data_IF_912870059816
#
_entry.id   IF_912870059816
#
_cell.length_a   1.000
_cell.length_b   1.000
_cell.length_c   1.000
_cell.angle_alpha   90.00
_cell.angle_beta   90.00
_cell.angle_gamma   90.00
#
_symmetry.space_group_name_H-M   'P 1'
#
loop_
_entity.id
_entity.type
_entity.pdbx_description
1 polymer ?
#
# COMPACT_ATOMS: atom_id res chain seq x y z
N UNK A 1 8.71 -38.04 -25.21
CA UNK A 1 9.88 -37.19 -24.56
C UNK A 1 9.49 -35.87 -24.69
N UNK A 2 8.78 -35.23 -26.35
CA UNK A 2 8.36 -34.42 -26.07
C UNK A 2 7.18 -33.90 -25.10
N UNK A 3 6.22 -34.90 -24.86
CA UNK A 3 5.47 -34.74 -24.19
C UNK A 3 5.15 -34.61 -22.67
N UNK A 4 6.42 -34.81 -21.89
CA UNK A 4 7.09 -34.69 -20.80
C UNK A 4 7.05 -33.21 -20.91
N UNK A 5 8.25 -32.86 -21.37
CA UNK A 5 8.89 -31.28 -21.45
C UNK A 5 7.77 -30.40 -21.58
N UNK A 6 6.31 -30.42 -22.62
CA UNK A 6 5.55 -29.61 -22.56
C UNK A 6 4.51 -29.70 -21.01
N UNK A 7 4.18 -30.95 -20.90
CA UNK A 7 3.58 -30.77 -19.26
C UNK A 7 4.34 -30.17 -18.22
N UNK A 8 5.21 -30.60 -18.37
CA UNK A 8 6.82 -30.11 -16.61
C UNK A 8 6.79 -28.19 -17.40
N UNK A 9 6.70 -27.63 -18.45
CA UNK A 9 6.61 -26.54 -18.89
C UNK A 9 4.97 -25.84 -18.35
N UNK A 10 4.06 -26.51 -18.57
CA UNK A 10 2.67 -26.00 -18.14
C UNK A 10 2.66 -26.49 -16.43
N UNK A 11 3.30 -27.21 -15.97
CA UNK A 11 2.80 -26.99 -14.36
C UNK A 11 4.24 -25.91 -13.89
N UNK A 12 5.47 -25.30 -14.49
CA UNK A 12 5.93 -24.50 -14.02
C UNK A 12 5.47 -23.05 -14.01
N UNK A 13 4.21 -22.55 -14.28
CA UNK A 13 3.28 -21.48 -14.74
C UNK A 13 2.19 -20.98 -14.07
N UNK A 14 1.75 -22.70 -13.09
CA UNK A 14 0.94 -22.59 -12.00
C UNK A 14 1.39 -22.49 -10.50
N UNK A 15 2.84 -22.31 -10.23
CA UNK A 15 3.00 -22.18 -9.28
C UNK A 15 3.56 -20.64 -8.83
N UNK A 16 3.62 -19.82 -10.02
CA UNK A 16 3.85 -18.33 -9.67
C UNK A 16 2.52 -17.72 -8.60
N UNK A 17 1.65 -18.32 -8.28
CA UNK A 17 0.31 -18.03 -7.33
C UNK A 17 0.73 -18.27 -5.86
N UNK A 18 1.09 -17.31 -5.32
CA UNK A 18 1.56 -17.32 -3.97
C UNK A 18 -0.07 -16.79 -3.43
N UNK A 19 -0.59 -17.05 -2.41
CA UNK A 19 -1.56 -15.97 -2.26
C UNK A 19 -1.40 -14.92 -1.09
N UNK A 20 -1.51 -13.63 -1.37
CA UNK A 20 -1.25 -12.74 -0.62
C UNK A 20 -2.02 -12.84 0.56
N UNK A 21 -1.83 -12.70 1.91
CA UNK A 21 -2.43 -12.99 2.95
C UNK A 21 -3.60 -12.16 3.17
N UNK A 22 -4.82 -12.38 3.03
CA UNK A 22 -5.93 -11.79 2.79
C UNK A 22 -6.12 -10.89 3.41
N UNK A 23 -5.52 -10.90 4.95
CA UNK A 23 -5.66 -9.59 6.20
C UNK A 23 -4.21 -9.03 6.09
N UNK A 24 -3.44 -8.27 4.98
CA UNK A 24 -2.49 -7.60 4.70
C UNK A 24 -2.86 -6.34 4.13
N UNK A 25 -2.69 -5.51 5.00
CA UNK A 25 -2.84 -4.12 4.60
C UNK A 25 -1.04 -3.37 3.97
N UNK A 26 -0.81 -2.88 3.32
CA UNK A 26 0.69 -2.45 2.48
C UNK A 26 0.31 -0.98 2.62
N UNK A 27 0.96 -0.20 3.42
CA UNK A 27 0.85 1.44 3.70
C UNK A 27 2.23 2.24 3.00
N UNK A 28 2.08 3.02 2.15
CA UNK A 28 3.03 4.02 1.87
C UNK A 28 2.89 5.20 2.52
N UNK A 29 3.98 5.89 3.38
CA UNK A 29 3.83 6.38 4.36
C UNK A 29 4.89 7.17 3.94
N UNK A 30 4.40 8.19 3.34
CA UNK A 30 5.51 9.80 3.16
C UNK A 30 5.44 10.86 4.48
N UNK A 31 5.09 10.18 5.67
CA UNK A 31 5.30 10.45 7.10
C UNK A 31 6.70 10.28 7.85
N UNK A 32 7.06 11.08 7.96
CA UNK A 32 8.02 10.88 9.08
C UNK A 32 7.94 9.17 9.95
N UNK A 33 9.29 8.68 9.41
CA UNK A 33 9.09 6.88 10.39
C UNK A 33 8.94 7.20 12.24
N UNK A 34 9.14 8.29 12.25
CA UNK A 34 9.86 8.27 14.16
C UNK A 34 7.83 8.89 14.48
N UNK A 35 7.19 9.37 14.04
CA UNK A 35 6.22 9.61 14.28
C UNK A 35 4.64 8.35 13.42
N UNK A 36 5.16 8.08 12.28
CA UNK A 36 4.06 7.19 12.10
C UNK A 36 3.74 5.68 11.93
N UNK A 37 5.26 5.36 12.77
CA UNK A 37 5.59 3.93 13.13
C UNK A 37 5.10 3.70 14.26
N UNK A 38 4.86 4.46 15.12
CA UNK A 38 4.47 4.31 16.41
C UNK A 38 2.34 4.79 16.44
N UNK A 39 1.89 5.04 15.50
CA UNK A 39 0.43 5.16 15.32
C UNK A 39 0.45 4.00 14.16
N UNK A 40 0.94 3.31 13.27
CA UNK A 40 0.69 2.35 12.84
C UNK A 40 0.58 0.71 13.53
N UNK A 41 1.60 0.90 14.59
CA UNK A 41 2.09 -0.30 15.68
C UNK A 41 0.77 -0.01 16.72
N UNK A 42 -0.13 0.82 17.04
CA UNK A 42 -1.11 1.45 18.25
C UNK A 42 -2.11 0.81 17.27
N UNK A 43 -2.56 1.09 15.83
CA UNK A 43 -3.60 0.63 14.92
C UNK A 43 -3.50 -1.37 15.02
N UNK A 44 -2.27 -1.44 14.91
CA UNK A 44 -1.99 -3.02 14.48
C UNK A 44 -1.86 -3.90 15.58
N UNK A 45 -1.93 -3.29 17.38
CA UNK A 45 -2.14 -3.81 18.09
C UNK A 45 -3.53 -3.57 18.97
N UNK A 46 -4.50 -2.90 18.00
CA UNK A 46 -5.45 -3.06 18.14
C UNK A 46 -7.05 -3.60 17.25
N UNK A 47 -6.22 -4.21 16.24
CA UNK A 47 -6.91 -4.62 14.88
C UNK A 47 -5.47 -6.03 14.60
N UNK A 48 -5.64 -6.95 15.51
CA UNK A 48 -4.90 -8.22 15.66
C UNK A 48 -5.12 -9.33 14.12
N UNK A 49 -5.96 -8.91 14.08
CA UNK A 49 -6.37 -9.84 12.32
C UNK A 49 -5.60 -9.12 11.01
N UNK A 50 -5.59 -8.15 11.70
CA UNK A 50 -5.14 -7.60 10.36
C UNK A 50 -3.17 -7.39 10.04
N UNK A 51 -2.71 -7.85 9.33
CA UNK A 51 -1.28 -7.75 8.99
C UNK A 51 -1.13 -5.88 8.70
N UNK A 52 0.00 -4.99 9.30
CA UNK A 52 0.52 -4.02 8.97
C UNK A 52 1.45 -3.80 8.29
N UNK A 53 1.78 -4.04 7.02
CA UNK A 53 2.96 -3.46 6.42
C UNK A 53 3.42 -1.95 5.56
N UNK A 54 3.92 -1.45 6.86
CA UNK A 54 4.30 -0.61 6.32
C UNK A 54 5.62 0.21 5.59
N UNK A 55 5.76 0.91 4.39
CA UNK A 55 7.00 1.33 3.83
C UNK A 55 7.04 2.86 3.78
N UNK A 56 8.13 3.43 4.82
CA UNK A 56 8.19 4.70 4.93
C UNK A 56 8.96 5.04 3.75
N UNK A 57 8.97 6.65 3.04
CA UNK A 57 10.12 7.17 2.55
C UNK A 57 10.92 7.08 3.12
N UNK A 58 12.16 7.15 2.34
CA UNK A 58 13.69 8.02 3.23
C UNK A 58 13.94 9.67 2.85
N UNK A 59 14.73 10.31 3.77
CA UNK A 59 14.61 11.89 3.73
C UNK A 59 15.16 12.14 2.63
N UNK A 60 15.90 11.25 2.04
CA UNK A 60 16.75 12.56 0.40
C UNK A 60 15.57 11.88 -1.09
N UNK A 61 14.68 11.34 -0.61
CA UNK A 61 13.95 11.23 -1.85
C UNK A 61 12.06 11.41 -1.13
N UNK A 62 12.01 12.25 0.04
CA UNK A 62 10.99 12.63 0.40
C UNK A 62 9.59 12.21 -0.56
N UNK A 63 8.57 12.05 -0.69
CA UNK A 63 7.73 11.66 -1.20
C UNK A 63 7.73 11.56 -2.36
N UNK A 64 8.88 11.85 -2.99
CA UNK A 64 8.33 11.63 -4.38
C UNK A 64 8.81 10.20 -4.97
N UNK A 65 9.67 9.65 -3.95
CA UNK A 65 9.97 8.51 -3.96
C UNK A 65 8.91 7.28 -4.41
N UNK A 66 7.71 7.30 -2.99
CA UNK A 66 6.52 6.45 -2.54
C UNK A 66 5.72 7.19 -4.48
N UNK A 67 5.70 8.64 -4.37
CA UNK A 67 4.87 8.57 -6.02
C UNK A 67 5.19 8.04 -7.27
N UNK A 68 6.57 8.01 -7.81
CA UNK A 68 7.44 7.45 -8.33
C UNK A 68 7.05 6.28 -8.50
N UNK A 69 7.00 5.34 -6.91
CA UNK A 69 6.85 4.02 -7.38
C UNK A 69 5.43 3.85 -7.47
N UNK A 70 4.15 4.45 -6.52
CA UNK A 70 3.22 4.33 -7.21
C UNK A 70 2.32 4.10 -8.90
N UNK A 71 3.13 5.18 -9.36
CA UNK A 71 3.04 5.43 -10.51
C UNK A 71 3.69 4.28 -11.55
N UNK A 72 4.66 3.09 -10.78
CA UNK A 72 5.32 2.64 -11.97
C UNK A 72 4.71 1.29 -11.40
N UNK A 73 3.90 1.20 -10.39
CA UNK A 73 2.91 -0.04 -10.01
C UNK A 73 2.03 0.17 -10.58
N UNK A 74 1.43 1.12 -11.41
CA UNK A 74 0.30 1.34 -11.81
C UNK A 74 -0.36 -0.36 -12.41
N UNK A 75 0.42 -0.97 -13.02
CA UNK A 75 -0.07 -2.37 -13.41
C UNK A 75 -0.57 -3.13 -12.96
N UNK A 76 -0.27 -3.21 -11.75
CA UNK A 76 -0.14 -4.36 -10.17
C UNK A 76 0.33 -3.37 -9.33
N UNK A 77 -0.95 -2.39 -8.66
CA UNK A 77 -0.47 -2.08 -6.97
C UNK A 77 -0.13 -2.80 -6.04
N UNK A 78 0.56 -2.25 -5.23
CA UNK A 78 1.23 -3.21 -4.62
C UNK A 78 0.57 -2.44 -3.17
N UNK A 79 0.53 -0.97 -2.86
CA UNK A 79 -0.10 -0.28 -1.63
C UNK A 79 -1.74 -0.48 -1.65
N UNK A 80 -1.95 -0.59 -0.55
CA UNK A 80 -3.45 -0.13 0.16
C UNK A 80 -3.99 1.29 0.15
N UNK A 81 -3.03 1.85 1.11
CA UNK A 81 -3.05 3.24 1.29
C UNK A 81 -1.74 3.92 1.05
N UNK A 82 -2.13 4.91 0.55
CA UNK A 82 -0.93 6.03 0.73
C UNK A 82 -1.30 7.31 0.94
N UNK A 83 -0.56 7.05 2.39
CA UNK A 83 -0.20 8.57 3.50
C UNK A 83 0.67 9.18 3.27
N UNK A 84 -0.03 10.71 2.43
CA UNK A 84 0.91 11.47 2.00
C UNK A 84 0.45 12.79 2.77
N UNK A 85 2.03 13.57 2.49
CA UNK A 85 2.25 14.88 3.38
C UNK A 85 1.80 16.01 2.76
N UNK A 86 2.37 15.72 0.93
CA UNK A 86 2.15 17.02 -0.08
C UNK A 86 0.89 16.82 -0.71
N UNK A 87 -0.19 17.77 -0.66
CA UNK A 87 -1.32 17.67 -1.28
C UNK A 87 -1.24 17.64 -3.31
N UNK A 88 -0.16 18.43 -3.54
CA UNK A 88 0.34 18.40 -5.34
C UNK A 88 0.45 16.96 -5.43
N UNK A 89 0.86 16.02 -4.97
CA UNK A 89 1.02 14.50 -5.55
C UNK A 89 -0.30 14.13 -5.25
N UNK A 90 -0.52 14.37 -4.38
CA UNK A 90 -2.16 13.22 -4.19
C UNK A 90 -2.99 13.58 -5.18
N UNK A 91 -3.30 15.28 -6.12
CA UNK A 91 -3.85 15.46 -6.71
C UNK A 91 -3.20 15.17 -8.64
N UNK A 92 -1.70 14.85 -8.30
CA UNK A 92 -1.06 14.88 -9.45
C UNK A 92 -1.78 13.02 -9.33
N UNK A 93 -1.62 12.27 -8.88
CA UNK A 93 -2.11 10.55 -8.75
C UNK A 93 -3.46 10.75 -9.42
N UNK A 94 -4.32 11.48 -8.50
CA UNK A 94 -5.73 11.17 -8.81
C UNK A 94 -6.16 12.08 -10.23
N UNK A 95 -5.62 12.64 -10.78
CA UNK A 95 -5.53 12.92 -12.32
C UNK A 95 -4.92 12.02 -12.67
N UNK A 96 -3.83 11.13 -12.58
CA UNK A 96 -3.57 10.19 -13.07
C UNK A 96 -4.17 8.56 -13.62
N UNK A 97 -5.47 8.86 -12.77
CA UNK A 97 -6.13 7.54 -12.30
C UNK A 97 -5.51 6.87 -11.03
N UNK A 98 -4.68 7.08 -10.35
CA UNK A 98 -4.21 6.28 -8.93
C UNK A 98 -4.84 6.34 -7.85
N UNK A 99 -5.99 6.51 -8.00
CA UNK A 99 -6.55 6.78 -6.21
C UNK A 99 -7.76 6.39 -6.63
N UNK A 100 -8.13 5.74 -5.41
CA UNK A 100 -9.74 5.93 -5.30
C UNK A 100 -10.79 6.35 -4.42
N UNK A 101 -11.59 7.22 -4.90
CA UNK A 101 -12.39 7.89 -4.08
C UNK A 101 -12.58 6.98 -3.02
N UNK A 102 -12.27 7.77 -1.63
CA UNK A 102 -12.71 6.93 -0.23
C UNK A 102 -13.87 8.41 0.23
N UNK A 103 -15.62 8.14 1.04
CA UNK A 103 -15.87 8.36 1.38
C UNK A 103 -16.18 8.20 3.14
N UNK A 104 -15.56 8.79 4.01
CA UNK A 104 -15.45 8.28 5.62
C UNK A 104 -16.50 9.26 6.01
N UNK A 105 -17.37 8.23 6.80
CA UNK A 105 -18.47 8.61 7.43
C UNK A 105 -17.29 9.31 8.89
N UNK A 106 -17.20 10.39 8.77
CA UNK A 106 -16.23 11.13 9.72
C UNK A 106 -17.49 11.85 10.57
N UNK A 107 -17.40 11.44 11.74
CA UNK A 107 -18.50 12.34 13.06
C UNK A 107 -18.16 13.73 12.79
N UNK A 108 -18.92 14.34 12.97
CA UNK A 108 -19.02 15.97 13.03
C UNK A 108 -18.13 16.45 14.42
N UNK A 109 -18.22 15.57 15.47
CA UNK A 109 -17.64 15.78 16.55
C UNK A 109 -16.38 15.27 16.78
N UNK A 110 -15.96 14.88 15.96
CA UNK A 110 -14.13 14.23 16.04
C UNK A 110 -13.29 15.45 15.74
N UNK A 111 -12.14 15.36 16.31
CA UNK A 111 -11.92 14.39 17.22
C UNK A 111 -12.48 14.69 18.84
N UNK A 112 -13.08 13.99 19.17
CA UNK A 112 -13.60 13.64 20.80
C UNK A 112 -12.30 13.97 21.84
N UNK A 113 -12.84 15.58 22.48
CA UNK A 113 -11.81 16.10 23.07
C UNK A 113 -10.59 16.24 22.89
N UNK A 114 -10.45 16.83 21.73
CA UNK A 114 -9.05 17.99 21.75
C UNK A 114 -9.23 19.26 22.85
#
# INVERSE_FOLDING_TARGET
>A
MLWLSLAMSLLSAAAGCVPRAENSVVIYSAADREYAQPILAAFARRNSATEVVPQFDVESTKTVGLVTRIESERARPRADVFWNNEILHTLRLEQAGLLQPVAWDIPSDWPRNM
#
